data_IF_269239384329
#
_entry.id   IF_269239384329
#
_cell.length_a   1.000
_cell.length_b   1.000
_cell.length_c   1.000
_cell.angle_alpha   90.00
_cell.angle_beta   90.00
_cell.angle_gamma   90.00
#
_symmetry.space_group_name_H-M   'P 1'
#
loop_
_entity.id
_entity.type
_entity.pdbx_description
1 polymer ?
#
# COMPACT_ATOMS: atom_id res chain seq x y z
N UNK A 1 7.10 -38.76 -41.90
CA UNK A 1 7.88 -38.72 -40.70
C UNK A 1 7.07 -37.23 -40.10
N UNK A 2 6.34 -37.16 -39.83
CA UNK A 2 5.88 -36.42 -38.78
C UNK A 2 6.38 -35.61 -37.58
N UNK A 3 7.24 -34.76 -37.55
CA UNK A 3 7.65 -34.16 -35.97
C UNK A 3 7.45 -33.04 -36.10
N UNK A 4 6.16 -32.63 -35.86
CA UNK A 4 5.87 -31.29 -35.43
C UNK A 4 5.41 -31.50 -34.09
N UNK A 5 7.06 -31.07 -33.13
CA UNK A 5 6.59 -31.15 -31.76
C UNK A 5 7.92 -30.66 -30.93
N UNK A 6 7.09 -28.96 -30.19
CA UNK A 6 8.05 -28.14 -29.87
C UNK A 6 7.11 -26.52 -29.92
N UNK A 7 6.38 -26.93 -28.97
CA UNK A 7 5.76 -25.66 -28.36
C UNK A 7 7.21 -24.72 -28.08
N UNK A 8 7.95 -23.41 -28.85
CA UNK A 8 8.71 -23.35 -27.83
C UNK A 8 7.83 -21.96 -27.32
N UNK A 9 7.67 -22.27 -26.27
CA UNK A 9 7.02 -21.21 -25.23
C UNK A 9 8.26 -20.09 -25.05
N UNK A 10 8.06 -19.30 -25.71
CA UNK A 10 8.98 -18.44 -25.49
C UNK A 10 9.01 -17.85 -24.40
N UNK A 11 9.66 -18.08 -23.23
CA UNK A 11 10.30 -17.53 -21.65
C UNK A 11 10.92 -15.94 -22.15
N UNK A 12 9.99 -14.95 -23.04
CA UNK A 12 10.70 -13.67 -22.90
C UNK A 12 11.84 -13.62 -22.16
N UNK A 13 13.19 -13.89 -22.30
CA UNK A 13 14.22 -13.50 -21.38
C UNK A 13 14.19 -11.83 -21.53
N UNK A 14 13.26 -11.93 -20.31
CA UNK A 14 13.68 -10.18 -19.77
C UNK A 14 15.15 -9.46 -19.99
N UNK A 15 15.04 -8.37 -20.68
CA UNK A 15 16.45 -8.21 -20.77
C UNK A 15 17.03 -7.88 -19.69
N UNK A 16 18.25 -8.11 -19.81
CA UNK A 16 19.27 -7.94 -17.93
C UNK A 16 19.13 -6.68 -17.55
N UNK A 17 19.14 -5.83 -18.25
CA UNK A 17 18.42 -4.00 -17.62
C UNK A 17 16.95 -4.33 -16.80
N UNK A 18 16.26 -4.67 -18.02
CA UNK A 18 14.71 -4.82 -17.68
C UNK A 18 14.20 -5.53 -15.98
N UNK A 19 15.24 -6.97 -16.00
CA UNK A 19 15.29 -7.40 -14.58
C UNK A 19 15.55 -6.54 -13.38
N UNK A 20 17.04 -5.62 -13.97
CA UNK A 20 17.39 -5.02 -12.67
C UNK A 20 16.34 -3.76 -12.18
N UNK A 21 15.92 -3.07 -13.54
CA UNK A 21 14.81 -2.53 -13.09
C UNK A 21 13.15 -2.72 -12.24
N UNK A 22 13.10 -4.25 -12.46
CA UNK A 22 12.01 -5.05 -11.61
C UNK A 22 12.40 -5.22 -10.24
N UNK A 23 14.04 -5.80 -9.72
CA UNK A 23 13.96 -5.48 -8.69
C UNK A 23 14.19 -4.61 -7.64
N UNK A 24 14.78 -3.11 -8.55
CA UNK A 24 14.70 -1.94 -7.82
C UNK A 24 13.10 -1.41 -7.58
N UNK A 25 12.13 -1.62 -7.97
CA UNK A 25 10.57 -1.53 -8.14
C UNK A 25 10.19 -2.18 -6.90
N UNK A 26 10.60 -3.91 -6.87
CA UNK A 26 10.16 -4.55 -6.06
C UNK A 26 10.55 -3.93 -4.50
N UNK A 27 12.27 -3.66 -4.56
CA UNK A 27 12.54 -3.18 -3.03
C UNK A 27 11.71 -1.80 -2.80
N UNK A 28 11.69 -0.98 -3.85
CA UNK A 28 10.76 0.13 -3.47
C UNK A 28 9.36 0.03 -2.77
N UNK A 29 8.71 -0.79 -3.55
CA UNK A 29 7.65 -1.75 -3.35
C UNK A 29 7.45 -1.89 -1.71
N UNK A 30 8.14 -2.74 -0.93
CA UNK A 30 8.82 -3.45 -0.24
C UNK A 30 8.71 -2.08 0.60
N UNK A 31 9.64 -1.21 0.87
CA UNK A 31 9.83 0.04 1.51
C UNK A 31 8.29 0.72 1.82
N UNK A 32 7.76 0.98 0.84
CA UNK A 32 6.45 1.52 1.05
C UNK A 32 5.09 0.53 1.47
N UNK A 33 5.28 -0.65 1.40
CA UNK A 33 4.70 -1.11 2.08
C UNK A 33 4.63 -1.55 3.46
N UNK A 34 5.68 -1.34 4.04
CA UNK A 34 6.68 -1.68 5.34
C UNK A 34 6.38 -0.49 5.76
N UNK A 35 5.99 0.72 5.48
CA UNK A 35 5.49 2.24 6.17
C UNK A 35 4.50 2.15 6.62
N UNK A 36 4.20 2.90 7.89
CA UNK A 36 3.26 2.91 8.94
C UNK A 36 2.68 3.81 8.91
N UNK A 37 1.42 4.93 9.56
CA UNK A 37 1.33 5.88 9.51
C UNK A 37 0.85 5.87 11.49
N UNK A 38 1.42 6.60 12.54
CA UNK A 38 1.26 7.04 13.68
C UNK A 38 0.45 7.98 13.63
N UNK A 39 -1.19 7.37 14.70
CA UNK A 39 -2.41 8.65 14.96
C UNK A 39 -2.17 8.47 15.88
N UNK A 40 -2.53 9.88 16.43
CA UNK A 40 -2.11 10.89 17.92
C UNK A 40 -3.36 10.11 18.49
N UNK A 41 -2.89 9.94 19.91
CA UNK A 41 -3.83 9.27 20.90
C UNK A 41 -5.16 9.82 20.94
N UNK A 42 -4.85 11.18 20.77
CA UNK A 42 -6.69 12.04 20.69
C UNK A 42 -6.60 13.03 19.81
N UNK A 43 -7.26 13.17 18.80
CA UNK A 43 -7.47 13.74 17.97
C UNK A 43 -8.49 15.54 18.43
N UNK A 44 -8.07 16.41 18.31
CA UNK A 44 -8.59 17.28 18.46
C UNK A 44 -8.38 18.55 17.31
N UNK A 45 -9.69 19.06 16.99
CA UNK A 45 -9.86 20.76 16.16
C UNK A 45 -9.99 21.27 16.63
N UNK A 46 -9.07 22.61 16.04
CA UNK A 46 -9.44 23.80 17.02
C UNK A 46 -10.63 24.34 15.71
N UNK A 47 -11.76 23.59 15.77
CA UNK A 47 -13.25 24.30 15.32
C UNK A 47 -13.48 26.53 15.88
N UNK A 48 -13.51 27.09 15.44
CA UNK A 48 -13.68 28.28 15.68
C UNK A 48 -15.13 28.18 16.21
N UNK A 49 -15.81 27.72 15.17
CA UNK A 49 -17.22 27.92 14.49
C UNK A 49 -18.20 26.60 14.89
N UNK A 50 -18.11 25.79 15.25
CA UNK A 50 -19.09 25.29 15.16
C UNK A 50 -19.18 24.12 16.90
N UNK A 51 -20.61 24.23 17.15
CA UNK A 51 -20.80 23.95 18.23
C UNK A 51 -20.24 22.53 18.71
N UNK A 52 -19.64 22.71 20.04
CA UNK A 52 -18.75 21.12 20.86
C UNK A 52 -19.35 20.14 20.91
N UNK A 53 -20.47 19.46 19.85
CA UNK A 53 -21.81 18.48 20.18
C UNK A 53 -21.17 17.22 19.20
N UNK A 54 -20.18 18.19 18.38
CA UNK A 54 -19.99 16.60 16.87
C UNK A 54 -18.84 15.85 17.04
N UNK A 55 -19.62 14.40 17.63
CA UNK A 55 -18.85 13.29 17.92
C UNK A 55 -17.30 13.49 17.01
N UNK A 56 -16.01 13.37 17.71
CA UNK A 56 -14.81 12.85 17.33
C UNK A 56 -15.17 11.69 16.79
N UNK A 57 -14.50 11.88 15.03
CA UNK A 57 -14.87 10.53 14.31
C UNK A 57 -14.43 9.65 15.40
N UNK A 58 -14.81 8.14 15.50
CA UNK A 58 -14.63 7.39 16.63
C UNK A 58 -13.21 6.66 16.11
N UNK A 59 -12.53 6.98 16.88
CA UNK A 59 -10.76 6.47 16.27
C UNK A 59 -11.10 5.08 15.49
N UNK A 60 -11.69 4.06 15.97
CA UNK A 60 -12.13 3.02 15.43
C UNK A 60 -12.90 3.03 14.15
N UNK A 61 -13.23 4.25 13.65
CA UNK A 61 -13.78 4.87 12.29
C UNK A 61 -12.96 5.34 11.40
N UNK A 62 -11.91 5.94 12.04
CA UNK A 62 -10.54 6.81 11.47
C UNK A 62 -9.56 5.62 10.95
N UNK A 63 -9.57 4.28 12.48
CA UNK A 63 -8.77 3.19 11.74
C UNK A 63 -8.80 2.38 10.31
N UNK A 64 -10.27 2.10 10.59
CA UNK A 64 -11.01 1.66 9.88
C UNK A 64 -10.91 1.87 8.43
N UNK A 65 -11.18 3.32 8.29
CA UNK A 65 -11.01 3.91 6.80
C UNK A 65 -9.69 3.91 5.95
N UNK A 66 -8.65 4.37 6.83
CA UNK A 66 -7.10 4.05 6.85
C UNK A 66 -6.71 2.76 6.45
N UNK A 67 -7.33 1.97 7.27
CA UNK A 67 -6.77 0.45 6.62
C UNK A 67 -7.61 0.04 5.78
N UNK A 68 -8.82 0.65 5.29
CA UNK A 68 -9.67 0.35 3.99
C UNK A 68 -9.20 1.24 2.68
N UNK A 69 -8.13 1.93 3.13
CA UNK A 69 -7.15 2.95 1.81
C UNK A 69 -5.82 1.58 1.58
N UNK A 70 -5.94 0.77 2.39
CA UNK A 70 -4.92 0.16 2.41
C UNK A 70 -3.29 0.80 3.13
N UNK A 71 -3.70 1.78 3.79
CA UNK A 71 -2.00 2.27 4.70
C UNK A 71 -2.45 1.77 6.28
N UNK A 72 -1.35 1.39 6.08
CA UNK A 72 -0.95 0.38 7.61
C UNK A 72 -0.99 1.54 8.77
N UNK A 73 -1.38 1.37 9.90
CA UNK A 73 -1.24 2.18 11.16
C UNK A 73 -1.00 1.77 12.42
N UNK A 74 -0.20 1.90 12.84
CA UNK A 74 0.65 1.57 13.68
C UNK A 74 0.44 1.65 14.81
N UNK A 75 -0.04 0.18 15.68
CA UNK A 75 -0.79 0.46 16.98
C UNK A 75 0.03 1.24 18.33
N UNK A 76 -1.18 2.03 18.82
CA UNK A 76 -0.65 2.80 19.84
C UNK A 76 -1.29 2.15 20.87
#
# INVERSE_FOLDING_TARGET
MAGWGGEFIGLYLIDDDEQCRVCELEERIAELEAREVTLPPTFWYEHDDLSRDIPVLDKRLVKKAIRAAGIKVKES
#
